data_IF_967168763667
#
_entry.id   IF_967168763667
#
_cell.length_a   1.000
_cell.length_b   1.000
_cell.length_c   1.000
_cell.angle_alpha   90.00
_cell.angle_beta   90.00
_cell.angle_gamma   90.00
#
_symmetry.space_group_name_H-M   'P 1'
#
loop_
_entity.id
_entity.type
_entity.pdbx_description
1 polymer ?
#
# COMPACT_ATOMS: atom_id res chain seq x y z
N UNK A 1 -17.03 -4.67 -31.80
CA UNK A 1 -17.39 -3.30 -31.18
C UNK A 1 -17.38 -3.27 -29.76
N UNK A 2 -16.44 -2.90 -29.68
CA UNK A 2 -15.64 -2.48 -28.01
C UNK A 2 -15.89 -3.32 -26.57
N UNK A 3 -14.88 -3.91 -26.06
CA UNK A 3 -13.94 -3.30 -25.06
C UNK A 3 -14.51 -2.51 -23.81
N UNK A 4 -13.32 -3.03 -22.89
CA UNK A 4 -13.58 -3.00 -21.34
C UNK A 4 -14.83 -3.98 -20.48
N UNK A 5 -14.34 -4.96 -19.33
CA UNK A 5 -13.07 -4.51 -18.59
C UNK A 5 -13.32 -3.41 -17.30
N UNK A 6 -14.41 -3.74 -16.85
CA UNK A 6 -14.58 -3.47 -14.89
C UNK A 6 -15.18 -4.30 -14.28
N UNK A 7 -14.55 -3.85 -12.80
CA UNK A 7 -14.90 -4.70 -11.89
C UNK A 7 -16.32 -5.75 -12.09
N UNK A 8 -16.09 -7.09 -11.56
CA UNK A 8 -17.35 -7.32 -10.95
C UNK A 8 -16.99 -7.30 -9.29
N UNK A 9 -18.21 -6.04 -9.26
CA UNK A 9 -18.03 -5.67 -8.13
C UNK A 9 -18.15 -6.63 -6.64
N UNK A 10 -17.43 -6.74 -5.73
CA UNK A 10 -17.56 -6.93 -4.63
C UNK A 10 -18.52 -7.66 -3.44
N UNK A 11 -20.12 -6.36 -4.25
CA UNK A 11 -21.10 -6.99 -3.45
C UNK A 11 -22.19 -7.82 -3.98
N UNK A 12 -21.54 -8.76 -4.75
CA UNK A 12 -22.62 -9.76 -5.06
C UNK A 12 -22.12 -11.10 -4.36
N UNK A 13 -22.72 -11.20 -3.24
CA UNK A 13 -22.39 -12.38 -2.22
C UNK A 13 -23.91 -12.32 -2.20
N UNK A 14 -24.65 -12.14 -2.88
CA UNK A 14 -26.19 -12.82 -3.18
C UNK A 14 -26.09 -14.52 -3.14
N UNK A 15 -26.17 -14.90 -2.10
CA UNK A 15 -26.54 -16.34 -1.81
C UNK A 15 -27.76 -16.52 -1.62
N UNK A 16 -28.38 -17.96 -2.66
CA UNK A 16 -29.86 -18.10 -2.62
C UNK A 16 -29.67 -19.11 -1.79
N UNK A 17 -30.01 -19.15 -0.82
CA UNK A 17 -30.35 -20.17 0.18
C UNK A 17 -31.81 -19.70 0.81
N UNK A 18 -32.95 -21.07 0.25
CA UNK A 18 -34.23 -20.72 0.95
C UNK A 18 -35.33 -20.48 0.29
N UNK A 19 -35.04 -19.43 -1.01
CA UNK A 19 -35.50 -18.98 -1.47
C UNK A 19 -35.77 -17.20 -1.91
N UNK A 20 -34.46 -16.67 -0.63
CA UNK A 20 -34.68 -15.00 -0.41
C UNK A 20 -32.81 -14.98 -0.82
N UNK A 21 -33.43 -13.57 -1.02
CA UNK A 21 -31.69 -12.90 -1.54
C UNK A 21 -31.51 -12.40 0.03
N UNK A 22 -30.03 -12.87 0.71
CA UNK A 22 -29.17 -12.51 1.43
C UNK A 22 -28.57 -11.05 1.21
N UNK A 23 -28.89 -10.09 2.27
CA UNK A 23 -28.31 -9.26 2.66
C UNK A 23 -27.78 -8.94 4.14
N UNK A 24 -26.24 -9.11 3.88
CA UNK A 24 -25.22 -9.20 4.85
C UNK A 24 -25.34 -7.84 5.73
N UNK A 25 -25.51 -7.91 7.25
CA UNK A 25 -25.47 -6.41 8.27
C UNK A 25 -24.10 -5.80 7.79
N UNK A 26 -24.88 -4.36 7.80
CA UNK A 26 -24.15 -3.10 7.40
C UNK A 26 -22.57 -3.49 7.80
N UNK A 27 -22.66 -3.66 9.74
CA UNK A 27 -21.66 -3.87 10.00
C UNK A 27 -20.45 -4.78 9.56
N UNK A 28 -21.24 -6.18 8.86
CA UNK A 28 -19.79 -6.92 7.85
C UNK A 28 -19.88 -6.80 7.02
N UNK A 29 -20.39 -5.14 5.89
CA UNK A 29 -20.12 -4.66 5.16
C UNK A 29 -19.11 -3.81 4.88
N UNK A 30 -19.12 -2.68 6.28
CA UNK A 30 -18.56 -1.86 6.46
C UNK A 30 -17.02 -2.57 6.71
N UNK A 31 -17.06 -4.17 7.50
CA UNK A 31 -15.49 -4.89 7.78
C UNK A 31 -15.02 -5.80 6.33
N UNK A 32 -15.62 -5.57 5.57
CA UNK A 32 -15.11 -6.11 4.28
C UNK A 32 -14.46 -5.22 3.86
N UNK A 33 -15.26 -3.80 3.58
CA UNK A 33 -14.58 -2.93 2.41
C UNK A 33 -13.32 -2.29 3.39
N UNK A 34 -13.29 -2.21 5.22
CA UNK A 34 -11.82 -2.09 5.37
C UNK A 34 -10.83 -3.09 4.90
N UNK A 35 -11.20 -3.81 4.64
CA UNK A 35 -10.37 -5.38 4.43
C UNK A 35 -9.54 -4.99 3.16
N UNK A 36 -10.87 -4.72 1.68
CA UNK A 36 -10.60 -4.35 0.76
C UNK A 36 -9.82 -3.16 0.41
N UNK A 37 -9.98 -2.16 1.33
CA UNK A 37 -9.08 -1.18 0.98
C UNK A 37 -7.26 -1.39 1.57
N UNK A 38 -7.90 -2.17 2.14
CA UNK A 38 -6.30 -2.83 3.01
C UNK A 38 -5.48 -3.32 1.70
N UNK A 39 -6.15 -4.53 1.11
CA UNK A 39 -5.69 -5.23 -0.18
C UNK A 39 -4.97 -4.28 -1.19
N UNK A 40 -6.82 -3.42 -1.37
CA UNK A 40 -5.55 -2.60 -2.90
C UNK A 40 -4.65 -1.66 -2.79
N UNK A 41 -4.73 -0.95 -1.24
CA UNK A 41 -3.39 -0.37 -1.00
C UNK A 41 -2.12 -1.20 -1.26
N UNK A 42 -2.14 -2.35 -0.44
CA UNK A 42 -1.15 -3.45 -0.72
C UNK A 42 -0.53 -4.01 -2.49
N UNK A 43 -1.50 -4.09 -3.48
CA UNK A 43 -1.73 -4.01 -4.69
C UNK A 43 -1.22 -2.31 -5.73
N UNK A 44 -2.01 -1.53 -4.84
CA UNK A 44 -1.15 -0.38 -5.69
C UNK A 44 0.10 0.01 -5.16
N UNK A 45 0.82 -0.49 -4.06
CA UNK A 45 2.25 0.02 -3.31
C UNK A 45 3.17 -1.08 -4.61
N UNK A 46 2.61 -2.16 -4.69
CA UNK A 46 3.30 -3.32 -5.53
C UNK A 46 3.54 -2.84 -6.99
N UNK A 47 2.61 -2.03 -7.60
CA UNK A 47 2.44 -1.36 -9.22
C UNK A 47 2.70 0.22 -9.15
N UNK A 48 2.70 0.89 -7.91
CA UNK A 48 3.57 2.26 -8.03
C UNK A 48 4.82 2.37 -7.10
N UNK A 49 6.13 1.64 -8.17
CA UNK A 49 7.46 1.92 -7.20
C UNK A 49 7.54 3.82 -7.49
N UNK A 50 8.31 4.19 -6.49
CA UNK A 50 8.32 5.90 -6.52
C UNK A 50 9.84 5.69 -7.40
N UNK A 51 9.98 6.60 -7.97
CA UNK A 51 10.92 7.46 -9.46
C UNK A 51 11.94 7.99 -8.67
N UNK A 52 13.34 7.99 -8.23
CA UNK A 52 14.32 8.50 -7.94
C UNK A 52 15.09 9.37 -8.63
N UNK A 53 15.92 9.89 -8.09
CA UNK A 53 16.61 11.51 -8.78
C UNK A 53 17.38 10.59 -9.49
N UNK A 54 17.85 9.44 -9.28
CA UNK A 54 18.71 8.42 -10.56
C UNK A 54 17.95 8.18 -11.73
N UNK A 55 16.69 8.37 -12.13
CA UNK A 55 15.80 8.06 -13.22
C UNK A 55 14.97 6.83 -12.80
N UNK A 56 16.03 5.92 -11.76
CA UNK A 56 15.23 4.55 -11.68
C UNK A 56 14.23 3.82 -10.85
N UNK A 57 13.32 3.21 -10.38
CA UNK A 57 12.11 3.36 -9.69
C UNK A 57 12.72 2.25 -8.76
N UNK A 58 12.28 2.03 -7.58
CA UNK A 58 12.67 1.13 -6.46
C UNK A 58 10.77 1.00 -5.56
N UNK A 59 10.83 0.04 -5.53
CA UNK A 59 9.64 -0.68 -4.60
C UNK A 59 9.29 -0.31 -3.75
N UNK A 60 8.14 -0.15 -3.22
CA UNK A 60 7.86 0.74 -1.81
C UNK A 60 6.82 -0.25 -1.19
N UNK A 61 6.63 -1.31 -1.71
CA UNK A 61 5.85 -2.63 -0.89
C UNK A 61 6.59 -2.62 0.79
N UNK A 62 5.60 -3.37 1.67
CA UNK A 62 5.57 -3.57 3.18
C UNK A 62 6.70 -4.27 3.36
N UNK A 63 7.02 -5.51 2.63
CA UNK A 63 8.51 -5.75 2.47
C UNK A 63 9.53 -5.32 2.37
N UNK A 64 9.57 -4.54 1.07
CA UNK A 64 10.86 -3.64 0.79
C UNK A 64 10.70 -2.45 1.68
N UNK A 65 9.65 -1.83 2.60
CA UNK A 65 9.81 -1.27 4.10
C UNK A 65 10.56 -1.53 4.92
N UNK A 66 10.61 -3.19 5.47
CA UNK A 66 11.05 -3.68 6.32
C UNK A 66 12.46 -4.32 5.94
N UNK A 67 12.81 -4.57 4.57
CA UNK A 67 13.80 -4.45 4.06
C UNK A 67 14.69 -3.75 4.26
N UNK A 68 14.55 -2.47 3.96
CA UNK A 68 15.08 -0.92 3.64
C UNK A 68 15.72 -0.66 5.51
N UNK A 69 14.72 -0.54 5.86
CA UNK A 69 14.69 -0.40 7.50
C UNK A 69 15.71 -1.25 8.19
N UNK A 70 15.99 -2.59 8.27
CA UNK A 70 17.15 -3.44 8.23
C UNK A 70 18.22 -3.40 7.74
N UNK A 71 18.21 -2.46 6.48
CA UNK A 71 19.56 -2.33 5.59
C UNK A 71 19.98 -1.21 6.22
N UNK A 72 19.43 -0.08 6.64
CA UNK A 72 19.71 1.02 7.60
C UNK A 72 19.92 0.95 8.86
N UNK A 73 19.58 0.14 9.89
CA UNK A 73 19.53 -0.21 10.73
C UNK A 73 20.91 -1.19 11.35
N UNK A 74 21.31 -1.88 9.98
CA UNK A 74 22.76 -2.44 9.70
C UNK A 74 24.04 -1.76 9.15
N UNK A 75 23.79 -0.55 8.75
CA UNK A 75 24.76 0.40 8.46
C UNK A 75 24.80 1.01 9.13
N UNK A 76 23.90 1.71 10.15
CA UNK A 76 24.38 2.27 11.10
C UNK A 76 24.96 1.94 12.42
N UNK A 77 24.30 0.65 12.55
CA UNK A 77 25.10 -0.04 13.49
C UNK A 77 26.99 -0.55 13.43
N UNK A 78 26.93 -0.80 12.10
CA UNK A 78 28.45 -0.89 11.39
C UNK A 78 29.19 -0.11 11.59
N UNK A 79 28.92 0.82 11.29
CA UNK A 79 29.12 2.43 11.11
C UNK A 79 29.25 2.88 12.93
N UNK A 80 28.36 3.06 13.77
CA UNK A 80 28.74 3.21 15.08
C UNK A 80 30.29 1.75 15.91
N UNK A 81 30.38 0.71 15.10
CA UNK A 81 31.00 0.18 15.87
C UNK A 81 32.17 -0.23 15.04
N UNK A 82 32.30 0.32 14.05
CA UNK A 82 33.85 0.52 13.20
C UNK A 82 33.97 -0.88 12.52
N UNK A 83 32.90 -1.38 12.32
CA UNK A 83 32.52 -2.54 11.34
C UNK A 83 32.38 -2.88 10.34
N UNK A 84 33.52 -3.34 9.76
CA UNK A 84 33.24 -2.98 7.94
C UNK A 84 32.03 -3.94 7.83
N UNK A 85 31.10 -2.98 6.75
CA UNK A 85 30.04 -3.37 6.07
C UNK A 85 29.73 -2.75 4.47
N UNK A 86 29.39 -3.91 3.59
CA UNK A 86 29.19 -3.04 2.41
C UNK A 86 27.25 -2.75 2.42
N UNK A 87 27.14 -1.93 2.03
CA UNK A 87 25.61 -1.56 2.35
C UNK A 87 25.26 -1.61 0.63
N UNK A 88 24.18 -2.12 0.58
CA UNK A 88 23.61 -2.74 -1.19
C UNK A 88 22.15 -2.31 -1.18
N UNK A 89 22.12 -2.18 -2.34
CA UNK A 89 20.26 -1.69 -1.97
C UNK A 89 19.99 -2.52 -3.90
N UNK A 90 18.79 -2.18 -4.04
CA UNK A 90 18.69 -2.45 -5.69
C UNK A 90 17.41 -1.73 -5.80
N UNK A 91 17.02 -1.38 -7.21
CA UNK A 91 15.78 -0.99 -7.70
C UNK A 91 15.36 -2.10 -8.29
N UNK A 92 13.70 -1.95 -8.79
CA UNK A 92 12.77 -2.79 -8.85
C UNK A 92 13.60 -3.13 -10.40
N UNK A 93 13.54 -4.82 -10.11
CA UNK A 93 13.75 -5.84 -11.37
C UNK A 93 15.66 -5.80 -11.49
N UNK A 94 16.13 -4.65 -11.03
CA UNK A 94 17.65 -5.14 -11.06
C UNK A 94 18.63 -6.06 -9.70
N UNK A 95 19.99 -6.43 -9.96
CA UNK A 95 20.97 -6.37 -8.96
C UNK A 95 20.79 -5.73 -8.05
N UNK A 96 21.68 -5.81 -6.75
CA UNK A 96 21.74 -4.92 -5.72
C UNK A 96 23.24 -3.87 -6.36
N UNK A 97 23.52 -2.91 -6.23
CA UNK A 97 24.13 -1.81 -5.94
C UNK A 97 24.69 -1.31 -4.89
N UNK A 98 26.06 -0.72 -4.82
CA UNK A 98 26.51 -0.41 -3.34
C UNK A 98 25.39 1.07 -3.23
N UNK A 99 25.63 1.49 -1.90
CA UNK A 99 25.23 2.57 -1.61
C UNK A 99 25.97 3.18 -0.09
N UNK A 100 25.95 4.71 -0.32
CA UNK A 100 26.27 4.84 0.78
C UNK A 100 25.16 4.75 2.14
N UNK A 101 24.96 5.17 3.23
CA UNK A 101 23.92 5.48 4.23
C UNK A 101 23.07 6.86 4.19
N UNK A 102 23.69 7.68 3.74
CA UNK A 102 23.51 8.89 3.28
C UNK A 102 22.63 8.74 2.40
N UNK A 103 22.80 8.23 1.34
CA UNK A 103 22.32 8.07 0.05
C UNK A 103 20.85 7.57 -0.02
N UNK A 104 21.35 6.20 1.05
CA UNK A 104 19.67 5.40 1.15
C UNK A 104 19.13 5.72 2.62
N UNK A 105 19.15 6.43 2.88
CA UNK A 105 18.60 7.24 4.04
C UNK A 105 18.01 8.28 3.04
N UNK A 106 18.24 8.87 2.28
CA UNK A 106 17.27 9.97 1.71
C UNK A 106 16.24 9.30 0.84
N UNK A 107 16.62 7.80 0.30
CA UNK A 107 15.33 7.35 -0.74
C UNK A 107 14.85 6.30 0.61
N UNK A 108 15.22 6.44 2.06
CA UNK A 108 14.42 5.88 2.39
C UNK A 108 13.16 6.83 3.63
N UNK A 109 13.42 7.81 3.86
CA UNK A 109 12.61 9.43 3.81
C UNK A 109 11.85 9.69 3.03
N UNK A 110 11.48 9.97 1.30
CA UNK A 110 10.90 9.55 0.56
C UNK A 110 10.46 8.45 0.23
N UNK A 111 10.19 7.06 0.54
CA UNK A 111 9.45 6.35 0.30
C UNK A 111 8.39 6.35 1.61
N UNK A 112 8.88 6.65 2.95
CA UNK A 112 8.07 7.00 4.18
C UNK A 112 6.92 8.02 4.05
N UNK A 113 7.40 8.54 3.59
CA UNK A 113 6.86 10.37 3.21
C UNK A 113 5.33 9.77 2.16
N UNK A 114 5.64 9.18 1.07
CA UNK A 114 5.06 8.34 0.30
C UNK A 114 4.17 7.21 0.49
N UNK A 115 4.37 6.36 1.70
CA UNK A 115 3.34 5.73 2.27
C UNK A 115 3.10 6.42 3.31
N UNK A 116 3.59 7.29 4.29
CA UNK A 116 2.78 7.77 5.20
C UNK A 116 1.56 7.86 4.77
N UNK A 117 1.18 8.88 3.70
CA UNK A 117 0.13 9.92 2.31
C UNK A 117 -0.75 8.68 2.19
N UNK A 118 -0.02 8.02 1.65
CA UNK A 118 -0.94 6.91 1.03
C UNK A 118 -1.88 5.88 2.64
N UNK A 119 -1.37 5.65 3.55
CA UNK A 119 -2.06 5.14 5.02
C UNK A 119 -2.49 5.95 5.68
N UNK A 120 -2.39 7.44 5.74
CA UNK A 120 -2.90 8.29 6.11
C UNK A 120 -4.27 8.41 5.17
N UNK A 121 -4.49 8.70 3.84
CA UNK A 121 -5.42 8.46 3.33
C UNK A 121 -6.03 7.34 3.76
N UNK A 122 -5.95 6.19 3.50
CA UNK A 122 -6.89 5.03 3.76
C UNK A 122 -7.54 5.09 5.06
N UNK A 123 -7.03 5.40 6.02
CA UNK A 123 -7.19 5.81 7.48
C UNK A 123 -8.27 6.64 7.38
N UNK A 124 -8.25 7.78 6.84
CA UNK A 124 -9.33 8.47 6.46
C UNK A 124 -10.69 8.33 6.21
N UNK A 125 -10.66 7.57 5.09
CA UNK A 125 -11.70 6.67 4.33
C UNK A 125 -11.86 5.54 5.10
N UNK A 126 -11.13 4.22 6.14
CA UNK A 126 -11.71 3.61 6.99
C UNK A 126 -12.37 4.29 8.23
N UNK A 127 -12.14 5.35 8.54
CA UNK A 127 -13.12 6.10 9.59
C UNK A 127 -14.67 6.24 8.98
N UNK A 128 -14.24 6.91 7.98
CA UNK A 128 -16.07 7.53 7.06
C UNK A 128 -16.52 6.18 6.65
N UNK A 129 -15.45 4.73 6.12
CA UNK A 129 -16.47 3.82 6.41
C UNK A 129 -17.42 3.04 7.14
N UNK A 130 -16.67 3.40 8.64
CA UNK A 130 -17.19 2.74 9.93
C UNK A 130 -17.81 3.89 10.10
N UNK A 131 -18.44 5.02 10.22
CA UNK A 131 -19.22 5.83 10.80
C UNK A 131 -20.42 6.07 9.80
N UNK A 132 -20.29 5.17 8.50
CA UNK A 132 -21.34 4.99 7.65
C UNK A 132 -22.77 4.88 8.40
N UNK A 133 -23.57 5.54 8.22
CA UNK A 133 -25.35 4.80 8.64
C UNK A 133 -26.01 3.92 7.47
N UNK A 134 -25.77 3.64 6.25
CA UNK A 134 -26.03 3.16 5.52
C UNK A 134 -25.43 2.63 4.13
N UNK A 135 -25.82 1.38 3.62
CA UNK A 135 -25.36 0.80 2.63
C UNK A 135 -24.83 1.80 1.18
N UNK A 136 -26.01 2.80 1.44
CA UNK A 136 -25.90 3.69 0.60
C UNK A 136 -24.74 4.94 0.68
N UNK A 137 -24.86 5.23 2.23
CA UNK A 137 -23.88 6.00 2.56
C UNK A 137 -22.30 5.38 2.83
N UNK A 138 -21.94 4.26 2.75
CA UNK A 138 -21.16 3.04 2.82
C UNK A 138 -20.87 3.76 0.97
N UNK A 139 -21.44 3.01 0.09
CA UNK A 139 -21.09 2.57 -1.35
C UNK A 139 -20.65 4.40 -2.24
N UNK A 140 -21.15 5.52 -1.55
CA UNK A 140 -20.57 6.63 -1.99
C UNK A 140 -19.13 7.45 -1.34
N UNK A 141 -18.31 6.01 -0.50
CA UNK A 141 -16.95 6.91 -0.18
C UNK A 141 -15.84 6.08 -1.12
N UNK A 142 -15.73 6.88 -2.08
CA UNK A 142 -14.39 6.21 -2.59
C UNK A 142 -13.36 6.04 -2.02
N UNK A 143 -12.52 5.03 -2.69
CA UNK A 143 -10.72 5.07 -2.60
C UNK A 143 -10.07 4.44 -3.36
N UNK A 144 -9.26 5.63 -4.11
CA UNK A 144 -8.73 6.67 -5.28
C UNK A 144 -7.27 6.74 -4.49
N UNK A 145 -6.18 5.66 -4.76
CA UNK A 145 -4.97 6.20 -4.24
C UNK A 145 -4.21 6.80 -5.17
N UNK A 146 -4.36 7.22 -6.43
CA UNK A 146 -3.88 7.90 -7.52
C UNK A 146 -4.02 9.57 -7.06
N UNK A 147 -5.07 9.70 -6.05
CA UNK A 147 -5.55 10.87 -5.58
C UNK A 147 -4.45 11.36 -4.86
N UNK A 148 -3.85 10.42 -4.63
CA UNK A 148 -2.47 10.95 -3.03
C UNK A 148 -1.44 11.02 -3.85
N UNK A 149 -0.61 12.21 -3.81
CA UNK A 149 0.37 12.57 -4.21
C UNK A 149 1.83 12.13 -3.65
#
# INVERSE_FOLDING_TARGET
IHLYGIQEDAWEKFQFEGGDWYQPPLEEVKAQRIAQSKADLAVYLESHPIQWTDGAYYAITAEKQQQLTGKILSATLAQQTSTPYTLTWNSTGQVCKEWTLEELGKLAFAIDARVTALVGYQQTQEVAMRDAASLEALAAIEVDYDTVG
#
